data_IF_817461728998
#
_entry.id   IF_817461728998
#
_cell.length_a   1.000
_cell.length_b   1.000
_cell.length_c   1.000
_cell.angle_alpha   90.00
_cell.angle_beta   90.00
_cell.angle_gamma   90.00
#
_symmetry.space_group_name_H-M   'P 1'
#
loop_
_entity.id
_entity.type
_entity.pdbx_description
1 polymer ?
#
# COMPACT_ATOMS: atom_id res chain seq x y z
N UNK A 1 10.08 -1.09 -18.30
CA UNK A 1 9.46 0.16 -17.40
C UNK A 1 7.85 -0.31 -17.57
N UNK A 2 7.20 -0.52 -16.56
CA UNK A 2 5.78 -0.67 -16.63
C UNK A 2 5.23 1.00 -16.20
N UNK A 3 4.63 1.12 -16.93
CA UNK A 3 3.49 2.97 -16.24
C UNK A 3 2.11 2.56 -15.44
N UNK A 4 2.60 1.15 -14.74
CA UNK A 4 1.47 1.11 -13.60
C UNK A 4 1.51 1.32 -12.37
N UNK A 5 0.60 2.00 -11.76
CA UNK A 5 0.47 3.39 -10.57
C UNK A 5 -0.58 1.93 -9.61
N UNK A 6 0.48 1.49 -8.53
CA UNK A 6 -0.47 1.00 -7.06
C UNK A 6 -0.66 1.54 -5.86
N UNK A 7 -1.17 1.48 -5.29
CA UNK A 7 -1.80 3.32 -3.91
C UNK A 7 -2.76 2.50 -3.24
N UNK A 8 -3.25 3.53 -2.16
CA UNK A 8 -3.50 2.78 -1.04
C UNK A 8 -4.33 4.38 -0.16
N UNK A 9 -5.64 4.25 -0.07
CA UNK A 9 -6.09 5.26 1.13
C UNK A 9 -6.28 4.83 2.73
N UNK A 10 -5.16 5.61 3.29
CA UNK A 10 -5.33 5.11 4.97
C UNK A 10 -5.89 6.20 5.60
N UNK A 11 -7.14 6.52 6.14
CA UNK A 11 -7.45 7.96 6.68
C UNK A 11 -6.64 7.71 8.43
N UNK A 12 -5.98 6.73 8.74
CA UNK A 12 -5.35 6.50 9.81
C UNK A 12 -3.90 7.64 9.97
N UNK A 13 -3.88 8.34 11.32
CA UNK A 13 -2.08 8.45 11.51
C UNK A 13 -1.58 7.28 11.23
N UNK A 14 -0.23 7.26 10.56
CA UNK A 14 0.73 6.49 10.45
C UNK A 14 1.64 6.58 11.70
N UNK A 15 1.88 5.13 12.07
CA UNK A 15 2.93 4.36 13.13
C UNK A 15 3.06 3.67 13.15
N UNK A 16 4.48 3.52 14.08
CA UNK A 16 5.66 2.54 14.26
C UNK A 16 5.98 1.82 15.23
N UNK A 17 4.85 1.00 15.41
CA UNK A 17 4.52 0.46 16.65
C UNK A 17 4.22 -1.06 16.70
N UNK A 18 4.43 -1.86 15.45
CA UNK A 18 4.29 -3.12 15.31
C UNK A 18 2.90 -3.49 15.69
N UNK A 19 1.68 -2.81 15.55
CA UNK A 19 0.65 -2.94 15.66
C UNK A 19 -0.18 -2.81 14.22
N UNK A 20 -2.00 -2.94 14.68
CA UNK A 20 -2.93 -3.09 13.51
C UNK A 20 -4.10 -1.82 13.20
N UNK A 21 -3.39 -0.66 12.76
CA UNK A 21 -4.62 0.18 12.05
C UNK A 21 -6.04 -0.70 11.84
N UNK A 22 -6.84 -0.05 12.55
CA UNK A 22 -8.37 -0.48 12.49
C UNK A 22 -9.06 0.97 11.61
N UNK A 23 -9.85 -0.07 10.57
CA UNK A 23 -10.54 1.44 9.87
C UNK A 23 -11.74 0.76 8.62
N UNK A 24 -12.88 0.94 8.40
CA UNK A 24 -13.28 0.32 7.25
C UNK A 24 -13.86 1.68 6.13
N UNK A 25 -12.40 2.76 6.40
CA UNK A 25 -12.51 3.05 4.67
C UNK A 25 -11.29 3.44 4.24
N UNK A 26 -10.42 2.36 4.65
CA UNK A 26 -9.69 1.92 3.68
C UNK A 26 -9.55 1.10 2.42
N UNK A 27 -8.56 1.62 1.62
CA UNK A 27 -8.69 0.69 0.25
C UNK A 27 -7.24 1.10 -0.41
N UNK A 28 -7.20 0.11 -1.20
CA UNK A 28 -6.04 -0.41 -2.18
C UNK A 28 -6.52 -0.32 -3.80
N UNK A 29 -5.66 0.56 -4.30
CA UNK A 29 -5.97 0.26 -5.87
C UNK A 29 -4.76 0.13 -7.03
N UNK A 30 -4.97 0.13 -7.87
CA UNK A 30 -4.28 -0.39 -9.33
C UNK A 30 -5.10 0.39 -10.49
N UNK A 31 -3.55 0.82 -11.04
CA UNK A 31 -4.07 1.48 -12.27
C UNK A 31 -2.98 0.62 -13.25
N UNK A 32 -3.15 0.22 -14.24
CA UNK A 32 -2.48 -0.88 -15.25
C UNK A 32 -1.35 0.10 -16.14
N UNK A 33 -1.93 1.26 -16.53
CA UNK A 33 -1.63 2.12 -17.69
C UNK A 33 -1.79 3.50 -16.63
N UNK A 34 -0.68 4.96 -16.61
CA UNK A 34 -0.87 6.20 -15.94
C UNK A 34 -1.89 7.23 -16.53
N UNK A 35 -2.05 6.61 -18.00
CA UNK A 35 -2.53 7.06 -19.29
C UNK A 35 -4.26 6.53 -19.39
N UNK A 36 -4.38 5.48 -19.13
CA UNK A 36 -5.56 4.61 -18.89
C UNK A 36 -6.29 4.33 -17.94
N UNK A 37 -7.36 4.81 -17.20
CA UNK A 37 -8.50 4.50 -16.32
C UNK A 37 -9.18 3.58 -16.41
N UNK A 38 -9.55 2.95 -17.32
CA UNK A 38 -10.60 1.83 -17.59
C UNK A 38 -11.00 0.94 -16.74
N UNK A 39 -9.51 0.03 -16.75
CA UNK A 39 -9.30 -0.64 -16.21
C UNK A 39 -9.13 -0.60 -14.46
N UNK A 40 -9.63 0.49 -14.39
CA UNK A 40 -8.70 0.32 -12.64
C UNK A 40 -9.45 -0.35 -11.94
N UNK A 41 -8.68 -0.96 -10.39
CA UNK A 41 -9.15 -1.77 -9.59
C UNK A 41 -8.98 -1.06 -8.09
N UNK A 42 -10.36 -1.15 -7.90
CA UNK A 42 -10.39 -0.47 -6.42
C UNK A 42 -10.80 -1.89 -6.12
N UNK A 43 -10.04 -2.07 -4.36
CA UNK A 43 -10.52 -3.01 -3.61
C UNK A 43 -10.77 -2.72 -2.31
N UNK A 44 -12.04 -2.72 -1.21
CA UNK A 44 -12.16 -1.89 -0.25
C UNK A 44 -12.07 -2.92 0.59
N UNK A 45 -11.07 -2.36 2.03
CA UNK A 45 -10.89 -3.44 3.21
C UNK A 45 -12.28 -4.45 3.68
N UNK A 46 -12.13 -5.84 3.56
CA UNK A 46 -12.45 -6.89 3.86
C UNK A 46 -12.38 -6.84 5.46
N UNK A 47 -11.18 -6.82 6.09
CA UNK A 47 -10.86 -7.13 7.69
C UNK A 47 -10.49 -5.84 7.78
N UNK A 48 -11.54 -5.15 8.38
CA UNK A 48 -11.40 -3.76 9.58
C UNK A 48 -10.10 -4.00 10.14
N UNK A 49 -10.34 -4.80 10.89
CA UNK A 49 -9.00 -4.50 12.27
C UNK A 49 -7.20 -4.82 11.39
N UNK A 50 -7.52 -5.13 10.24
CA UNK A 50 -6.41 -5.54 9.70
C UNK A 50 -6.20 -4.52 8.35
N UNK A 51 -6.38 -3.30 8.48
CA UNK A 51 -6.39 -2.53 7.15
C UNK A 51 -5.07 -2.03 7.47
N UNK A 52 -4.29 -1.93 8.44
CA UNK A 52 -2.91 -1.06 8.03
C UNK A 52 -2.05 -1.82 8.84
N UNK A 53 -0.47 -1.97 8.79
CA UNK A 53 -0.21 -2.45 9.40
C UNK A 53 0.91 -1.52 9.79
N UNK A 54 1.07 -1.04 10.87
CA UNK A 54 2.55 -0.04 11.32
C UNK A 54 3.73 -1.03 11.72
N UNK A 55 4.16 -1.72 10.67
CA UNK A 55 5.57 -2.52 11.03
C UNK A 55 6.82 -1.70 10.99
N UNK A 56 7.45 -1.69 11.95
CA UNK A 56 8.52 -0.74 12.48
C UNK A 56 10.07 -0.14 11.75
N UNK A 57 9.58 -1.49 10.42
CA UNK A 57 10.99 -1.51 9.64
C UNK A 57 10.79 -1.39 7.98
N UNK A 58 9.29 -1.26 7.61
CA UNK A 58 8.56 -1.19 6.09
C UNK A 58 7.77 0.35 6.15
N UNK A 59 7.77 0.62 5.04
CA UNK A 59 7.00 1.99 4.53
C UNK A 59 5.59 1.77 5.14
N UNK A 60 4.68 2.39 3.95
CA UNK A 60 3.00 1.83 4.19
C UNK A 60 2.80 0.00 4.24
N UNK A 61 1.66 -0.36 4.63
CA UNK A 61 1.53 -1.42 4.81
C UNK A 61 -0.05 -1.53 4.91
N UNK A 62 -0.36 -1.69 3.33
CA UNK A 62 -1.71 -1.93 3.50
C UNK A 62 -2.74 -3.37 3.85
N UNK A 63 -2.55 -2.93 5.18
CA UNK A 63 -2.61 -4.99 5.59
C UNK A 63 -1.64 -5.63 5.18
N UNK A 64 -0.98 -6.75 4.54
CA UNK A 64 -0.45 -7.72 4.25
C UNK A 64 -0.79 -8.12 2.63
N UNK A 65 -1.34 -6.94 2.15
CA UNK A 65 -1.77 -7.32 0.68
C UNK A 65 -0.61 -6.52 -0.06
N UNK A 66 -0.49 -5.17 0.06
CA UNK A 66 0.37 -4.42 -0.46
C UNK A 66 0.97 -3.71 0.71
N UNK A 67 2.71 -3.98 0.41
CA UNK A 67 3.69 -3.60 1.09
C UNK A 67 4.76 -3.33 0.51
N UNK A 68 5.13 -1.98 0.72
CA UNK A 68 6.48 -1.10 0.83
C UNK A 68 7.30 -1.15 1.56
N UNK A 69 8.72 -1.43 1.11
CA UNK A 69 9.83 -1.57 2.36
C UNK A 69 10.95 -1.39 1.30
N UNK A 70 11.72 -0.87 1.80
CA UNK A 70 13.58 -0.52 1.70
C UNK A 70 14.11 -1.74 1.64
N UNK A 71 15.09 -1.85 0.87
CA UNK A 71 16.07 -3.34 0.71
C UNK A 71 17.21 -3.06 1.57
N UNK A 72 17.20 -1.92 2.03
CA UNK A 72 18.55 -1.12 2.67
C UNK A 72 18.64 -1.25 3.84
N UNK A 73 19.47 -2.48 4.93
CA UNK A 73 19.61 -2.33 6.01
C UNK A 73 19.85 -0.88 7.19
N UNK A 74 19.84 -0.12 6.48
CA UNK A 74 20.23 1.33 7.25
C UNK A 74 18.75 1.93 7.82
N UNK A 75 18.75 2.28 8.78
CA UNK A 75 17.61 2.77 9.64
C UNK A 75 17.56 3.91 9.50
N UNK A 76 18.43 4.42 9.09
CA UNK A 76 18.06 6.19 9.08
C UNK A 76 17.64 6.96 8.06
N UNK A 77 17.45 6.34 7.08
CA UNK A 77 16.53 6.74 6.21
C UNK A 77 16.16 5.44 4.92
N UNK A 78 14.56 5.27 5.04
CA UNK A 78 14.27 4.02 4.58
C UNK A 78 13.70 4.52 3.37
N UNK A 79 14.94 4.52 1.65
CA UNK A 79 14.54 4.96 0.96
C UNK A 79 13.60 3.64 0.22
N UNK A 80 12.28 3.47 0.31
CA UNK A 80 11.34 2.79 -0.07
C UNK A 80 12.08 2.39 -1.52
N UNK A 81 12.39 1.28 -2.09
CA UNK A 81 12.51 0.75 -3.36
C UNK A 81 11.80 -0.38 -3.45
N UNK A 82 10.88 -0.75 -3.13
CA UNK A 82 10.20 -2.52 -3.35
C UNK A 82 8.85 -2.06 -2.72
N UNK A 83 8.05 -2.89 -3.41
CA UNK A 83 6.84 -3.01 -3.45
C UNK A 83 6.81 -4.39 -3.26
N UNK A 84 5.76 -5.39 -2.66
CA UNK A 84 5.11 -6.86 -2.58
C UNK A 84 3.74 -6.35 -2.53
N UNK A 85 3.07 -7.56 -3.45
CA UNK A 85 1.63 -7.98 -3.30
C UNK A 85 1.28 -9.36 -3.00
N UNK A 86 0.18 -9.69 -2.33
CA UNK A 86 0.11 -10.95 -2.13
C UNK A 86 -1.68 -10.62 -1.27
N UNK A 87 -2.43 -11.33 -2.25
CA UNK A 87 -3.74 -11.20 -1.95
C UNK A 87 -4.19 -12.60 -0.53
N UNK A 88 -3.31 -11.78 0.64
CA UNK A 88 -3.47 -12.28 2.15
C UNK A 88 -5.77 -12.57 1.71
N UNK A 89 -6.58 -11.38 1.36
CA UNK A 89 -7.99 -11.31 1.64
C UNK A 89 -8.39 -10.92 2.87
N UNK A 90 -7.13 -9.76 3.04
CA UNK A 90 -7.80 -8.40 3.73
C UNK A 90 -8.42 -7.28 2.94
N UNK A 91 -8.05 -7.02 2.02
CA UNK A 91 -9.17 -6.35 0.88
C UNK A 91 -10.02 -7.26 0.17
N UNK A 92 -11.19 -6.83 -0.99
CA UNK A 92 -11.91 -7.47 -1.49
C UNK A 92 -11.55 -8.28 -2.23
N UNK A 93 -10.86 -7.01 -3.28
CA UNK A 93 -9.92 -7.97 -4.36
C UNK A 93 -8.88 -7.91 -4.58
N UNK A 94 -8.40 -8.48 -5.83
CA UNK A 94 -6.86 -8.44 -6.66
C UNK A 94 -7.03 -8.16 -6.87
N UNK A 95 -5.91 -6.62 -6.70
CA UNK A 95 -5.42 -5.67 -7.75
C UNK A 95 -4.47 -5.82 -8.71
N UNK A 96 -3.92 -6.80 -8.71
CA UNK A 96 -2.04 -7.02 -9.64
C UNK A 96 -1.74 -8.75 -9.06
N UNK A 97 -1.05 -9.25 -10.45
CA UNK A 97 -0.38 -10.66 -10.38
C UNK A 97 0.35 -10.45 -8.66
N UNK A 98 0.45 -11.51 -7.79
CA UNK A 98 1.22 -11.38 -6.47
C UNK A 98 2.33 -11.43 -7.19
N UNK A 99 3.47 -10.98 -6.30
CA UNK A 99 4.84 -10.89 -6.24
C UNK A 99 5.76 -9.90 -6.05
N UNK A 100 6.47 -10.02 -5.80
CA UNK A 100 7.41 -8.60 -5.58
C UNK A 100 8.25 -7.58 -6.89
N UNK A 101 7.90 -6.53 -6.51
CA UNK A 101 8.07 -5.64 -7.65
C UNK A 101 9.01 -4.14 -7.23
N UNK A 102 10.04 -3.75 -8.02
CA UNK A 102 11.23 -2.52 -8.19
C UNK A 102 9.72 -1.51 -7.94
N UNK A 103 10.33 -0.58 -7.49
CA UNK A 103 9.78 0.26 -7.49
C UNK A 103 10.43 1.95 -7.80
N UNK A 104 9.91 2.47 -9.10
CA UNK A 104 10.69 3.87 -9.54
C UNK A 104 10.89 4.73 -8.81
N UNK A 105 9.77 4.74 -8.35
CA UNK A 105 9.14 6.51 -7.47
C UNK A 105 8.12 5.84 -6.43
N UNK A 106 7.77 7.11 -5.71
CA UNK A 106 6.34 6.72 -4.96
C UNK A 106 5.97 8.27 -4.09
N UNK A 107 4.80 8.52 -4.41
CA UNK A 107 4.19 9.96 -3.62
C UNK A 107 3.29 9.53 -2.50
N UNK A 108 3.30 10.87 -1.70
CA UNK A 108 2.75 10.61 -0.47
C UNK A 108 1.62 12.23 -0.19
N UNK A 109 0.39 11.87 -0.28
CA UNK A 109 -0.52 12.62 -0.18
C UNK A 109 -1.92 12.94 1.01
N UNK A 110 -1.33 14.18 1.52
CA UNK A 110 -2.41 14.14 3.13
C UNK A 110 -3.87 15.11 2.55
N UNK A 111 -4.88 14.45 2.52
CA UNK A 111 -5.89 15.24 2.51
C UNK A 111 -6.69 16.25 4.14
N UNK A 112 -6.52 17.48 3.15
CA UNK A 112 -7.17 18.53 4.80
C UNK A 112 -8.16 18.97 4.55
N UNK A 113 -8.52 18.77 5.19
CA UNK A 113 -10.64 19.42 5.26
C UNK A 113 -10.21 20.98 5.08
N UNK A 114 -11.46 21.21 4.43
CA UNK A 114 -11.29 23.08 4.41
C UNK A 114 -12.28 23.05 5.16
#
# INVERSE_FOLDING_TARGET
>A
DSEEILGGYNPLKWESSNTWGKTNISFIFSFKNKNNFKDAILSIIKDVNKAFNYHSTHGPCFGKDLIMYSTSNSSTDMDIDKTSYYSRGYYEKSIRKEGEFPMEDYEIFQIIKR
#
